data_IF_570555379605
#
_entry.id   IF_570555379605
#
_cell.length_a   1.000
_cell.length_b   1.000
_cell.length_c   1.000
_cell.angle_alpha   90.00
_cell.angle_beta   90.00
_cell.angle_gamma   90.00
#
_symmetry.space_group_name_H-M   'P 1'
#
loop_
_entity.id
_entity.type
_entity.pdbx_description
1 polymer ?
#
# COMPACT_ATOMS: atom_id res chain seq x y z
N UNK A 1 -28.58 -37.16 43.63
CA UNK A 1 -30.08 -37.21 43.30
C UNK A 1 -29.97 -36.73 41.16
N UNK A 2 -30.12 -37.68 40.16
CA UNK A 2 -30.31 -37.10 39.36
C UNK A 2 -31.45 -36.92 38.75
N UNK A 3 -31.79 -35.85 37.38
CA UNK A 3 -33.16 -35.76 36.68
C UNK A 3 -32.27 -34.43 35.72
N UNK A 4 -31.18 -34.77 34.42
CA UNK A 4 -32.56 -35.75 32.97
C UNK A 4 -33.56 -34.59 32.38
N UNK A 5 -32.93 -33.99 31.56
CA UNK A 5 -33.50 -34.10 29.90
C UNK A 5 -35.05 -34.17 29.95
N UNK A 6 -35.64 -32.88 28.84
CA UNK A 6 -36.39 -33.48 27.79
C UNK A 6 -36.91 -31.45 27.36
N UNK A 7 -37.13 -30.85 26.43
CA UNK A 7 -36.68 -31.35 25.34
C UNK A 7 -37.41 -30.20 24.64
N UNK A 8 -36.54 -29.48 23.07
CA UNK A 8 -37.27 -28.33 22.88
C UNK A 8 -38.26 -28.50 21.49
N UNK A 9 -38.95 -28.14 20.85
CA UNK A 9 -38.66 -27.51 19.32
C UNK A 9 -39.91 -26.19 19.24
N UNK A 10 -38.97 -25.40 18.99
CA UNK A 10 -39.70 -24.48 18.02
C UNK A 10 -39.04 -23.79 16.96
N UNK A 11 -38.83 -24.61 15.76
CA UNK A 11 -38.48 -24.15 14.52
C UNK A 11 -39.71 -24.33 13.75
N UNK A 12 -39.90 -22.85 13.36
CA UNK A 12 -40.76 -22.61 11.80
C UNK A 12 -40.12 -21.39 11.17
N UNK A 13 -38.67 -21.27 10.54
CA UNK A 13 -39.01 -21.85 8.96
C UNK A 13 -39.46 -21.00 8.21
N UNK A 14 -38.51 -20.02 8.03
CA UNK A 14 -38.84 -19.24 6.50
C UNK A 14 -37.38 -18.97 6.05
N UNK A 15 -37.47 -19.90 4.96
CA UNK A 15 -36.43 -20.18 3.44
C UNK A 15 -36.26 -19.01 2.68
N UNK A 16 -35.81 -18.65 1.95
CA UNK A 16 -35.25 -17.95 0.57
C UNK A 16 -34.65 -16.77 0.21
N UNK A 17 -33.74 -16.65 -0.87
CA UNK A 17 -32.62 -15.84 -0.85
C UNK A 17 -32.61 -14.70 -1.82
N UNK A 18 -32.22 -13.70 -1.50
CA UNK A 18 -31.85 -12.63 -2.20
C UNK A 18 -30.36 -11.63 -1.84
N UNK A 19 -29.23 -12.10 -2.01
CA UNK A 19 -28.18 -11.19 -2.29
C UNK A 19 -26.95 -11.79 -2.25
N UNK A 20 -26.55 -12.62 -3.51
CA UNK A 20 -25.49 -12.88 -4.22
C UNK A 20 -25.82 -12.87 -5.37
N UNK A 21 -25.03 -11.74 -5.98
CA UNK A 21 -24.62 -11.42 -7.13
C UNK A 21 -23.78 -10.39 -7.83
N UNK A 22 -23.30 -9.80 -8.28
CA UNK A 22 -21.79 -9.21 -9.11
C UNK A 22 -20.95 -9.26 -7.89
N UNK A 23 -19.51 -9.97 -8.09
CA UNK A 23 -18.59 -9.55 -9.52
C UNK A 23 -18.00 -10.53 -10.04
N UNK A 24 -18.70 -11.29 -11.22
CA UNK A 24 -18.38 -12.12 -11.82
C UNK A 24 -17.31 -11.82 -13.47
N UNK A 25 -16.22 -11.53 -14.14
CA UNK A 25 -16.13 -11.84 -15.02
C UNK A 25 -15.05 -10.02 -15.66
N UNK A 26 -13.67 -10.01 -15.01
CA UNK A 26 -12.75 -9.40 -16.26
C UNK A 26 -11.76 -10.89 -16.23
N UNK A 27 -12.01 -11.65 -17.08
CA UNK A 27 -11.14 -12.52 -17.92
C UNK A 27 -10.58 -11.29 -18.58
N UNK A 28 -8.92 -11.01 -18.52
CA UNK A 28 -7.87 -10.28 -19.25
C UNK A 28 -7.31 -11.22 -20.16
N UNK A 29 -7.58 -11.71 -21.06
CA UNK A 29 -6.58 -12.68 -22.18
C UNK A 29 -5.85 -12.00 -22.21
N UNK A 30 -4.23 -12.35 -21.87
CA UNK A 30 -3.41 -11.73 -22.89
C UNK A 30 -2.82 -13.03 -23.75
N UNK A 31 -3.35 -12.98 -24.77
CA UNK A 31 -2.88 -13.68 -26.25
C UNK A 31 -0.86 -13.20 -26.43
N UNK A 32 0.07 -14.44 -25.71
CA UNK A 32 1.33 -14.62 -26.41
C UNK A 32 1.26 -14.32 -28.02
N UNK A 33 1.91 -13.77 -28.36
CA UNK A 33 1.86 -14.11 -30.21
C UNK A 33 3.40 -15.37 -30.14
N UNK A 34 3.25 -16.18 -31.09
CA UNK A 34 3.63 -17.16 -31.15
C UNK A 34 5.23 -17.02 -31.84
N UNK A 35 5.97 -17.42 -31.58
CA UNK A 35 6.99 -17.31 -32.80
C UNK A 35 7.15 -18.48 -33.95
N UNK A 36 7.08 -17.79 -35.25
CA UNK A 36 6.86 -18.53 -35.87
C UNK A 36 8.78 -18.65 -36.63
N UNK A 37 9.07 -19.47 -36.76
CA UNK A 37 10.88 -20.14 -37.41
C UNK A 37 10.41 -20.20 -38.72
N UNK A 38 11.42 -19.51 -39.31
CA UNK A 38 11.97 -19.79 -40.50
C UNK A 38 13.22 -19.54 -40.50
N UNK A 39 13.92 -20.26 -40.62
CA UNK A 39 15.52 -20.87 -41.59
C UNK A 39 15.75 -19.76 -42.61
N UNK A 40 16.26 -19.39 -42.94
CA UNK A 40 17.22 -18.99 -44.26
C UNK A 40 18.67 -19.00 -44.03
N UNK A 41 19.42 -19.38 -44.53
CA UNK A 41 20.91 -18.70 -44.36
C UNK A 41 21.05 -18.48 -46.52
N UNK A 42 22.03 -16.96 -45.95
CA UNK A 42 22.78 -16.73 -47.13
C UNK A 42 23.65 -15.49 -46.88
N UNK A 43 24.72 -16.29 -47.41
CA UNK A 43 26.27 -15.27 -47.39
C UNK A 43 26.20 -14.07 -47.72
N UNK A 44 26.93 -12.97 -47.20
CA UNK A 44 27.69 -11.79 -48.12
C UNK A 44 27.85 -10.80 -47.23
N UNK A 45 29.18 -10.36 -48.06
CA UNK A 45 30.36 -10.23 -47.55
C UNK A 45 30.45 -8.14 -47.08
N UNK A 46 31.37 -7.83 -46.11
CA UNK A 46 31.38 -6.25 -46.37
C UNK A 46 32.48 -6.05 -45.06
N UNK A 47 33.23 -5.61 -45.47
CA UNK A 47 34.64 -4.29 -45.12
C UNK A 47 34.14 -3.84 -43.08
N UNK A 48 35.87 -3.48 -43.44
CA UNK A 48 36.43 -3.60 -41.62
C UNK A 48 35.55 -2.12 -40.76
N UNK A 49 36.01 -2.44 -39.31
CA UNK A 49 36.34 -1.70 -38.59
C UNK A 49 35.48 0.05 -38.66
N UNK A 50 34.51 0.27 -37.88
CA UNK A 50 34.55 1.83 -37.28
C UNK A 50 34.71 1.79 -35.67
N UNK A 51 35.55 2.18 -35.89
CA UNK A 51 35.97 3.15 -34.43
C UNK A 51 34.83 3.69 -33.71
N UNK A 52 34.61 3.01 -32.64
CA UNK A 52 33.38 3.62 -31.34
C UNK A 52 34.75 4.00 -30.01
N UNK A 53 35.30 5.45 -30.43
CA UNK A 53 35.42 5.82 -29.48
C UNK A 53 34.86 5.63 -27.98
N UNK A 54 35.53 5.21 -26.97
CA UNK A 54 35.14 5.12 -25.49
C UNK A 54 34.63 6.63 -25.20
N UNK A 55 33.21 6.84 -25.20
CA UNK A 55 32.86 8.30 -24.81
C UNK A 55 33.30 8.22 -23.40
N UNK A 56 33.74 9.39 -22.30
CA UNK A 56 34.04 8.95 -20.85
C UNK A 56 33.15 8.81 -20.37
N UNK A 57 33.20 7.90 -19.58
CA UNK A 57 32.45 7.91 -17.91
C UNK A 57 31.82 8.79 -17.42
N UNK A 58 30.91 9.15 -17.81
CA UNK A 58 29.45 10.32 -16.75
C UNK A 58 29.76 8.91 -15.91
N UNK A 59 30.18 9.54 -14.55
CA UNK A 59 30.54 9.14 -13.46
C UNK A 59 29.00 8.53 -13.10
N UNK A 60 28.74 7.36 -13.03
CA UNK A 60 27.10 6.63 -12.62
C UNK A 60 27.10 7.47 -10.99
N UNK A 61 26.23 8.06 -11.36
CA UNK A 61 25.38 9.07 -10.02
C UNK A 61 24.50 7.83 -9.45
N UNK A 62 25.00 8.16 -8.41
CA UNK A 62 24.46 7.04 -7.36
C UNK A 62 22.74 7.33 -6.58
N UNK A 63 22.49 8.51 -7.70
CA UNK A 63 20.94 8.95 -6.71
C UNK A 63 19.87 8.00 -6.70
N UNK A 64 19.49 7.65 -5.42
CA UNK A 64 18.04 6.98 -5.52
C UNK A 64 17.20 8.02 -6.59
N UNK A 65 16.15 6.83 -7.31
CA UNK A 65 14.95 7.10 -7.98
C UNK A 65 13.92 7.07 -7.43
N UNK A 66 13.52 6.15 -6.35
CA UNK A 66 12.18 6.18 -5.68
C UNK A 66 12.34 5.63 -4.70
N UNK A 67 11.66 5.63 -3.73
CA UNK A 67 11.60 4.20 -2.43
C UNK A 67 10.78 3.55 -3.15
N UNK A 68 11.95 1.72 -3.09
CA UNK A 68 11.32 0.83 -3.61
C UNK A 68 10.57 0.23 -3.01
N UNK A 69 10.51 -0.63 -2.45
CA UNK A 69 9.86 -1.22 -0.95
C UNK A 69 10.36 -1.24 0.70
N UNK A 70 9.48 -1.75 1.37
CA UNK A 70 9.24 -1.54 2.82
C UNK A 70 9.57 -3.46 3.09
N UNK A 71 10.18 -3.37 4.14
CA UNK A 71 10.34 -4.85 4.52
C UNK A 71 9.99 -4.29 6.31
N UNK A 72 8.52 -5.32 6.67
CA UNK A 72 8.54 -5.51 8.22
C UNK A 72 8.52 -7.02 8.73
N UNK A 73 9.22 -6.85 9.78
CA UNK A 73 9.01 -7.96 11.04
C UNK A 73 7.87 -7.75 11.28
N UNK A 74 7.04 -9.37 11.70
CA UNK A 74 4.94 -9.07 12.15
C UNK A 74 6.08 -10.28 13.03
N UNK A 75 4.82 -10.54 14.20
CA UNK A 75 4.65 -11.77 14.76
C UNK A 75 4.21 -12.86 13.91
N UNK A 76 3.31 -12.83 13.35
CA UNK A 76 2.52 -13.67 12.48
C UNK A 76 2.31 -13.43 10.84
N UNK A 77 3.17 -13.62 9.98
CA UNK A 77 2.87 -13.71 8.27
C UNK A 77 1.58 -13.80 8.02
N UNK A 78 1.02 -14.64 9.17
CA UNK A 78 -0.56 -14.74 7.76
C UNK A 78 -1.45 -14.48 8.27
N UNK A 79 -1.25 -13.89 9.68
CA UNK A 79 -1.90 -12.65 10.13
C UNK A 79 -2.02 -11.01 9.92
N UNK A 80 -0.96 -10.96 9.79
CA UNK A 80 -0.29 -9.89 8.99
C UNK A 80 -0.80 -9.16 7.61
N UNK A 81 -0.70 -10.56 6.79
CA UNK A 81 -0.93 -11.15 5.13
C UNK A 81 -2.45 -10.78 5.09
N UNK A 82 -3.02 -11.07 5.90
CA UNK A 82 -4.59 -11.45 5.69
C UNK A 82 -4.95 -9.22 5.72
N UNK A 83 -4.28 -9.43 7.30
CA UNK A 83 -4.21 -7.57 7.11
C UNK A 83 -4.45 -6.64 6.30
N UNK A 84 -3.24 -6.58 5.91
CA UNK A 84 -2.83 -6.05 4.37
C UNK A 84 -4.14 -6.26 3.29
N UNK A 85 -4.01 -7.57 3.35
CA UNK A 85 -4.44 -7.72 1.55
C UNK A 85 -6.34 -7.34 2.07
N UNK A 86 -6.46 -7.61 3.45
CA UNK A 86 -8.11 -7.30 3.44
C UNK A 86 -8.68 -6.27 3.59
N UNK A 87 -7.68 -5.48 4.56
CA UNK A 87 -7.80 -4.45 5.31
C UNK A 87 -8.06 -3.16 4.42
N UNK A 88 -6.10 -3.12 4.26
CA UNK A 88 -5.58 -1.61 3.10
C UNK A 88 -5.68 -2.20 2.62
N UNK A 89 -5.97 -3.62 1.55
CA UNK A 89 -6.33 -3.30 -0.03
C UNK A 89 -5.22 -4.06 -0.69
N UNK A 90 -3.53 -4.63 -0.01
CA UNK A 90 -2.66 -4.70 -0.99
C UNK A 90 -3.46 -6.26 -1.98
N UNK A 91 -2.38 -6.69 -2.82
CA UNK A 91 -2.61 -7.60 -3.37
C UNK A 91 -0.99 -8.58 -3.03
N UNK A 92 -1.26 -9.67 -2.93
CA UNK A 92 -0.39 -10.94 -2.74
C UNK A 92 0.50 -10.83 -4.03
N UNK A 93 1.96 -10.88 -4.31
CA UNK A 93 2.67 -10.88 -5.31
C UNK A 93 3.40 -12.84 -4.91
N UNK A 94 3.81 -12.91 -3.93
CA UNK A 94 4.38 -14.55 -3.46
C UNK A 94 4.58 -14.71 -1.77
N UNK A 95 4.36 -15.73 -1.45
CA UNK A 95 4.66 -16.37 -0.09
C UNK A 95 5.87 -17.51 -0.05
N UNK A 96 6.97 -17.06 0.75
CA UNK A 96 8.05 -18.24 0.39
C UNK A 96 7.16 -19.53 0.71
N UNK A 97 8.06 -20.04 0.12
CA UNK A 97 7.80 -21.69 0.50
C UNK A 97 7.51 -22.48 1.61
N UNK A 98 8.53 -21.80 2.73
CA UNK A 98 8.28 -21.69 4.29
C UNK A 98 7.50 -21.19 4.88
N UNK A 99 6.39 -20.37 4.40
CA UNK A 99 5.82 -19.34 4.58
C UNK A 99 6.25 -19.01 5.76
N UNK A 100 7.17 -18.63 5.55
CA UNK A 100 8.09 -17.49 6.51
C UNK A 100 8.05 -15.85 5.79
N UNK A 101 7.70 -15.92 4.93
CA UNK A 101 7.59 -14.47 4.88
C UNK A 101 6.47 -14.28 3.52
N UNK A 102 5.62 -12.78 3.32
CA UNK A 102 5.10 -13.05 2.33
C UNK A 102 5.25 -11.84 1.67
N UNK A 103 5.09 -10.88 0.39
CA UNK A 103 5.36 -10.15 -0.38
C UNK A 103 4.20 -9.40 -0.98
N UNK A 104 3.88 -8.31 -0.84
CA UNK A 104 2.44 -7.55 -1.16
C UNK A 104 2.95 -6.57 -1.96
N UNK A 105 2.15 -6.19 -3.10
CA UNK A 105 2.14 -5.27 -4.06
C UNK A 105 0.66 -4.14 -4.21
N UNK A 106 1.18 -3.08 -4.67
CA UNK A 106 -0.24 -2.29 -5.07
C UNK A 106 -1.05 -2.48 -6.79
N UNK A 107 -0.45 -3.60 -7.13
CA UNK A 107 -0.09 -4.14 -8.61
C UNK A 107 0.92 -3.26 -9.59
N UNK A 108 1.88 -2.31 -9.07
CA UNK A 108 2.50 -1.76 -10.46
C UNK A 108 3.91 -2.47 -10.40
N UNK A 109 4.66 -3.34 -9.19
CA UNK A 109 5.65 -3.00 -9.29
C UNK A 109 6.23 -4.64 -8.03
N UNK A 110 6.97 -5.73 -8.12
CA UNK A 110 6.95 -7.15 -7.72
C UNK A 110 6.33 -7.17 -6.49
N UNK A 111 6.98 -5.80 -5.78
CA UNK A 111 6.31 -5.91 -3.76
C UNK A 111 6.68 -4.52 -3.84
N UNK A 112 5.71 -3.89 -3.08
CA UNK A 112 5.83 -2.28 -2.80
C UNK A 112 6.28 -2.73 -0.98
N UNK A 113 5.77 -4.11 -0.13
CA UNK A 113 5.69 -4.22 1.22
C UNK A 113 6.03 -5.88 1.21
N UNK A 114 6.82 -5.54 2.22
CA UNK A 114 7.16 -7.49 2.68
C UNK A 114 7.26 -7.93 3.70
N UNK A 115 6.59 -9.01 4.60
CA UNK A 115 6.28 -9.53 6.10
C UNK A 115 7.19 -10.28 5.98
N UNK A 116 7.96 -10.13 6.97
CA UNK A 116 9.02 -11.13 7.40
C UNK A 116 8.46 -11.80 9.06
N UNK A 117 8.64 -13.46 9.30
CA UNK A 117 7.99 -13.58 10.82
C UNK A 117 9.48 -13.35 11.27
N UNK A 118 9.10 -12.52 12.38
CA UNK A 118 10.05 -12.08 13.40
C UNK A 118 10.36 -13.65 14.27
N UNK A 119 11.75 -13.26 14.99
CA UNK A 119 12.45 -14.45 16.21
C UNK A 119 11.18 -14.18 16.91
N UNK A 120 11.19 -15.68 17.58
CA UNK A 120 10.88 -15.77 18.71
C UNK A 120 10.96 -14.71 19.91
N UNK A 121 9.65 -14.43 20.66
CA UNK A 121 10.11 -13.37 21.87
C UNK A 121 10.39 -11.98 21.14
N UNK A 122 10.47 -11.84 19.92
CA UNK A 122 10.15 -9.86 19.42
C UNK A 122 9.13 -9.25 20.18
N UNK A 123 9.29 -8.27 20.90
CA UNK A 123 8.62 -7.63 20.97
C UNK A 123 8.01 -6.92 20.12
N UNK A 124 6.68 -6.38 20.01
CA UNK A 124 5.75 -5.61 19.29
C UNK A 124 6.39 -4.13 19.09
N UNK A 125 6.24 -3.40 18.11
CA UNK A 125 5.92 -2.19 17.94
C UNK A 125 6.01 -1.02 19.07
N UNK A 126 6.66 -0.07 19.54
CA UNK A 126 6.25 1.12 20.50
C UNK A 126 6.21 2.09 19.96
N UNK A 127 5.06 3.33 19.81
CA UNK A 127 5.29 4.29 19.39
C UNK A 127 6.02 5.26 19.64
N UNK A 128 6.91 5.96 18.85
CA UNK A 128 7.65 7.18 19.15
C UNK A 128 9.29 6.46 19.64
N UNK A 129 9.29 5.20 19.49
CA UNK A 129 10.47 4.37 19.79
C UNK A 129 11.72 5.12 18.42
N UNK A 130 12.81 4.38 18.87
CA UNK A 130 13.97 4.79 17.60
C UNK A 130 13.49 3.78 16.62
N UNK A 131 13.96 4.32 14.97
CA UNK A 131 13.45 3.15 14.25
C UNK A 131 12.62 4.04 12.95
N UNK A 132 11.66 3.54 12.75
CA UNK A 132 10.51 3.32 12.18
C UNK A 132 9.16 4.35 13.00
N UNK A 133 9.37 5.98 11.76
CA UNK A 133 8.12 6.30 12.89
C UNK A 133 6.69 5.62 12.25
N UNK A 134 6.44 5.97 10.90
CA UNK A 134 5.31 5.13 10.52
C UNK A 134 5.52 4.94 8.93
N UNK A 135 4.88 4.10 8.20
CA UNK A 135 4.83 4.26 6.64
C UNK A 135 3.38 4.49 5.89
N UNK A 136 4.04 5.39 4.67
CA UNK A 136 2.45 5.79 4.08
C UNK A 136 1.91 5.21 3.17
N UNK A 137 0.83 4.62 2.87
CA UNK A 137 0.15 4.32 1.68
C UNK A 137 -0.90 5.22 0.84
N UNK A 138 -0.62 5.73 -0.30
CA UNK A 138 -2.00 6.74 -0.96
C UNK A 138 -3.01 6.03 -1.29
N UNK A 139 -3.62 6.81 -1.10
CA UNK A 139 -5.14 6.55 -2.01
C UNK A 139 -5.40 7.45 -2.70
N UNK A 140 -6.12 6.77 -3.81
CA UNK A 140 -6.58 7.58 -5.44
C UNK A 140 -7.05 9.13 -4.82
N UNK A 141 -8.32 9.33 -3.81
CA UNK A 141 -9.14 10.53 -3.59
C UNK A 141 -9.49 10.43 -2.11
N UNK A 142 -9.71 11.76 -1.31
CA UNK A 142 -10.95 11.66 -0.08
C UNK A 142 -11.61 10.59 -0.27
N UNK A 143 -12.79 10.55 -0.84
CA UNK A 143 -13.64 9.02 -0.74
C UNK A 143 -13.42 7.73 -0.81
N UNK A 144 -11.84 7.31 -1.26
CA UNK A 144 -11.38 6.37 -1.21
C UNK A 144 -10.79 6.23 -0.18
N UNK A 145 -10.06 7.72 1.08
CA UNK A 145 -9.45 7.73 2.11
C UNK A 145 -10.76 7.32 3.01
N UNK A 146 -12.25 7.94 2.86
CA UNK A 146 -13.26 7.34 3.72
C UNK A 146 -13.31 5.99 3.66
N UNK A 147 -13.68 5.54 2.21
CA UNK A 147 -13.85 4.14 2.45
C UNK A 147 -12.43 2.96 3.35
N UNK A 148 -11.38 3.44 3.08
CA UNK A 148 -10.41 2.64 3.68
C UNK A 148 -10.84 2.94 5.27
N UNK A 149 -10.89 4.33 5.42
CA UNK A 149 -10.97 4.56 7.45
C UNK A 149 -12.43 3.38 7.48
N UNK A 150 -13.36 3.26 7.02
CA UNK A 150 -14.57 2.60 6.86
C UNK A 150 -14.34 0.82 7.19
N UNK A 151 -12.84 0.32 6.56
CA UNK A 151 -12.77 -1.15 6.34
C UNK A 151 -11.82 -1.22 7.76
N UNK A 152 -11.25 -0.23 8.24
CA UNK A 152 -10.45 0.06 9.30
C UNK A 152 -11.22 -0.38 10.44
N UNK A 153 -12.27 0.58 10.76
CA UNK A 153 -13.41 0.01 11.53
C UNK A 153 -14.13 -1.21 11.68
N UNK A 154 -14.45 -1.66 10.74
CA UNK A 154 -15.10 -2.30 10.51
C UNK A 154 -13.93 -4.61 10.72
N UNK A 155 -12.69 -4.09 10.48
CA UNK A 155 -11.70 -4.85 11.27
C UNK A 155 -11.22 -4.79 12.28
N UNK A 156 -12.10 -3.67 13.16
CA UNK A 156 -11.70 -2.89 14.47
C UNK A 156 -9.99 -2.92 14.69
N UNK A 157 -9.29 -2.26 13.87
CA UNK A 157 -8.05 -1.58 13.66
C UNK A 157 -8.23 -0.41 14.55
N UNK A 158 -7.00 -0.34 15.45
CA UNK A 158 -7.03 0.94 16.24
C UNK A 158 -6.62 2.11 15.38
N UNK A 159 -7.39 3.04 15.12
CA UNK A 159 -7.02 4.21 15.12
C UNK A 159 -6.38 4.87 15.76
N UNK A 160 -5.34 5.93 15.24
CA UNK A 160 -4.34 6.38 16.16
C UNK A 160 -4.97 8.01 16.34
N UNK A 161 -5.27 8.60 14.68
CA UNK A 161 -5.74 10.03 14.90
C UNK A 161 -5.98 10.17 13.27
N UNK A 162 -6.67 11.37 12.88
CA UNK A 162 -7.35 11.32 11.45
C UNK A 162 -6.62 13.12 11.86
N UNK A 163 -6.09 13.46 10.54
CA UNK A 163 -5.68 14.93 10.41
C UNK A 163 -5.19 15.28 8.72
N UNK A 164 -6.03 16.59 8.95
CA UNK A 164 -5.37 17.59 7.76
C UNK A 164 -4.18 17.65 7.73
N UNK A 165 -3.38 17.66 6.78
CA UNK A 165 -1.83 18.26 7.01
C UNK A 165 -1.82 19.35 5.90
N UNK A 166 -2.41 20.26 5.23
CA UNK A 166 -2.84 20.85 4.32
C UNK A 166 -2.78 20.24 2.51
N UNK A 167 -1.41 19.38 2.54
CA UNK A 167 -1.28 18.83 1.12
C UNK A 167 -2.05 17.16 1.15
N UNK A 168 -2.09 16.79 2.21
CA UNK A 168 -2.45 15.39 2.33
C UNK A 168 -3.61 15.44 3.72
N UNK A 169 -4.22 14.34 3.72
CA UNK A 169 -5.25 13.91 4.52
C UNK A 169 -5.01 12.48 4.84
N UNK A 170 -4.90 12.12 6.18
CA UNK A 170 -4.73 11.17 6.24
C UNK A 170 -5.48 10.90 7.26
N UNK A 171 -5.37 9.40 7.32
CA UNK A 171 -5.87 8.55 8.43
C UNK A 171 -4.81 7.56 8.94
N UNK A 172 -4.01 7.48 10.28
CA UNK A 172 -3.03 6.48 11.14
C UNK A 172 -3.73 5.54 12.31
N UNK A 173 -3.51 4.88 11.40
CA UNK A 173 -3.90 3.86 12.46
C UNK A 173 -2.77 2.26 12.60
N UNK A 174 -2.85 1.42 13.30
CA UNK A 174 -1.94 0.65 13.93
C UNK A 174 -2.16 -0.58 13.33
N UNK A 175 -1.00 -1.54 12.53
CA UNK A 175 -1.65 -3.12 11.95
C UNK A 175 -1.50 -4.02 13.47
N UNK A 176 -1.32 -5.14 13.01
CA UNK A 176 -1.74 -6.28 13.83
C UNK A 176 -0.64 -6.25 15.25
N UNK A 177 0.67 -5.67 14.68
CA UNK A 177 1.67 -5.86 15.72
C UNK A 177 2.18 -4.54 16.00
N UNK A 178 1.40 -3.43 15.94
CA UNK A 178 1.91 -2.11 16.76
C UNK A 178 1.94 -1.41 15.86
N UNK A 179 2.83 -1.49 14.71
CA UNK A 179 3.22 -0.54 13.62
C UNK A 179 2.61 0.79 13.34
N UNK A 180 3.41 1.75 13.55
CA UNK A 180 1.79 2.75 12.95
C UNK A 180 1.99 2.92 11.75
N UNK A 181 0.75 2.88 11.14
CA UNK A 181 0.69 2.90 9.30
C UNK A 181 -0.47 4.15 9.02
N UNK A 182 -0.16 4.79 8.05
CA UNK A 182 -0.70 5.88 7.61
C UNK A 182 -1.52 5.59 6.00
N UNK A 183 -2.73 5.91 5.82
CA UNK A 183 -3.45 6.10 4.31
C UNK A 183 -3.58 7.15 4.26
N UNK A 184 -3.59 7.68 3.00
CA UNK A 184 -2.99 9.33 2.82
C UNK A 184 -4.10 9.39 1.59
N UNK A 185 -4.79 10.44 1.32
CA UNK A 185 -5.02 11.19 0.08
C UNK A 185 -3.98 12.61 -0.14
N UNK A 186 -4.04 13.08 -1.56
CA UNK A 186 -3.02 14.64 -2.37
C UNK A 186 -4.49 15.15 -1.79
N UNK A 187 -4.39 16.39 -1.34
CA UNK A 187 -5.62 17.52 -1.55
C UNK A 187 -5.27 18.63 -2.86
N UNK A 188 -4.33 18.39 -3.36
CA UNK A 188 -3.39 18.96 -4.56
C UNK A 188 -3.86 18.00 -5.88
N UNK A 189 -4.24 18.48 -6.85
CA UNK A 189 -4.40 17.89 -8.29
C UNK A 189 -3.28 17.53 -8.88
N UNK A 190 -1.74 18.24 -8.71
CA UNK A 190 -0.68 17.99 -9.04
C UNK A 190 0.31 17.58 -7.79
N UNK A 191 1.26 16.62 -8.25
CA UNK A 191 2.43 16.44 -6.96
C UNK A 191 3.33 17.75 -7.37
N UNK A 192 3.57 18.69 -8.57
CA UNK A 192 4.11 19.53 -8.49
C UNK A 192 3.60 20.51 -7.54
N UNK A 193 1.83 21.30 -7.25
CA UNK A 193 1.05 22.15 -6.29
C UNK A 193 1.56 21.75 -5.18
N UNK A 194 1.27 20.31 -4.77
CA UNK A 194 1.79 19.82 -3.36
C UNK A 194 3.19 19.81 -2.97
N UNK A 195 3.99 19.66 -3.86
CA UNK A 195 5.29 20.01 -3.57
C UNK A 195 5.49 21.16 -3.25
N UNK A 196 4.92 22.22 -4.23
CA UNK A 196 5.07 23.84 -3.93
C UNK A 196 4.26 24.47 -2.39
N UNK A 197 3.39 23.55 -1.89
CA UNK A 197 2.64 23.90 -0.64
C UNK A 197 3.63 23.47 0.30
N UNK A 198 3.71 22.39 -0.24
CA UNK A 198 5.24 21.68 1.35
C UNK A 198 6.33 22.51 1.76
N UNK A 199 6.65 23.09 0.17
CA UNK A 199 8.37 23.57 0.16
C UNK A 199 8.09 24.92 1.13
N UNK A 200 6.66 25.60 1.26
CA UNK A 200 5.99 26.88 1.57
C UNK A 200 4.98 27.21 3.07
N UNK A 201 5.51 26.16 3.93
CA UNK A 201 5.01 25.96 5.02
C UNK A 201 5.87 25.45 6.10
N UNK A 202 6.01 25.53 7.18
CA UNK A 202 6.46 25.11 8.20
C UNK A 202 5.78 23.76 8.65
N UNK A 203 5.25 23.11 8.18
CA UNK A 203 4.22 21.76 8.19
C UNK A 203 3.15 22.06 9.62
N UNK A 204 2.61 20.58 9.61
CA UNK A 204 1.60 21.13 11.09
C UNK A 204 0.70 20.19 10.73
N UNK A 205 -0.47 19.42 11.10
CA UNK A 205 -1.30 19.31 11.37
C UNK A 205 -3.29 19.50 11.79
N UNK A 206 -4.22 19.06 11.68
CA UNK A 206 -5.47 20.07 11.80
C UNK A 206 -6.12 18.91 12.21
N UNK A 207 -6.67 18.28 13.70
CA UNK A 207 -7.57 17.01 13.32
C UNK A 207 -9.05 17.08 12.27
N UNK A 208 -9.26 16.13 12.10
CA UNK A 208 -10.26 16.05 11.20
C UNK A 208 -11.26 15.28 11.52
N UNK A 209 -12.56 15.31 10.92
CA UNK A 209 -13.79 14.44 10.89
C UNK A 209 -13.87 14.22 9.56
N UNK A 210 -13.40 13.04 9.19
CA UNK A 210 -13.37 11.99 8.14
C UNK A 210 -14.40 11.51 7.40
N UNK A 211 -15.57 11.31 8.21
CA UNK A 211 -17.32 11.33 8.13
C UNK A 211 -17.71 12.79 7.33
N UNK A 212 -17.39 13.68 7.84
CA UNK A 212 -17.79 14.63 6.89
C UNK A 212 -17.44 14.88 5.43
N UNK A 213 -17.89 15.94 4.67
CA UNK A 213 -17.27 16.35 3.06
C UNK A 213 -16.13 16.60 3.10
N UNK A 214 -15.33 16.20 2.35
CA UNK A 214 -14.06 16.86 2.32
C UNK A 214 -13.64 18.12 2.51
N UNK A 215 -12.59 18.89 3.08
CA UNK A 215 -12.44 20.06 3.64
C UNK A 215 -12.14 20.88 2.19
N UNK A 216 -12.17 22.05 1.86
CA UNK A 216 -11.68 22.85 1.02
C UNK A 216 -10.45 22.75 0.77
N UNK A 217 -9.57 22.66 -0.47
CA UNK A 217 -7.88 22.59 -0.11
C UNK A 217 -7.67 23.95 -0.39
N UNK A 218 -6.36 23.89 0.32
CA UNK A 218 -5.86 25.14 1.39
C UNK A 218 -5.27 26.04 -0.39
N UNK A 219 -4.75 27.28 -0.01
CA UNK A 219 -4.35 28.00 -0.14
C UNK A 219 -2.69 27.67 -0.79
N UNK A 220 -1.77 28.23 -1.56
CA UNK A 220 -0.56 28.15 -1.30
C UNK A 220 0.08 29.09 -1.00
N UNK A 221 0.43 28.70 0.29
CA UNK A 221 1.55 30.56 0.92
C UNK A 221 2.24 30.77 0.54
N UNK A 222 3.11 31.81 0.63
CA UNK A 222 4.36 32.29 -0.02
C UNK A 222 5.54 32.16 1.28
N UNK A 223 6.40 31.42 0.45
CA UNK A 223 7.68 30.83 1.68
C UNK A 223 8.70 30.10 0.66
N UNK A 224 9.66 30.04 1.67
CA UNK A 224 10.51 29.02 1.42
C UNK A 224 11.15 28.65 2.47
N UNK A 225 10.88 27.43 2.99
CA UNK A 225 11.54 26.31 4.06
C UNK A 225 12.21 25.30 3.68
N UNK A 226 13.03 25.38 2.52
CA UNK A 226 13.94 24.41 2.02
C UNK A 226 15.15 24.83 2.94
N UNK A 227 15.13 26.18 3.25
CA UNK A 227 16.54 26.70 3.52
C UNK A 227 17.01 26.49 5.46
N UNK A 228 17.88 25.84 5.64
CA UNK A 228 18.21 26.16 7.03
C UNK A 228 18.73 27.67 7.39
N UNK A 229 17.89 28.32 8.53
CA UNK A 229 18.24 29.57 9.07
C UNK A 229 19.36 29.57 9.65
#
# INVERSE_FOLDING_TARGET
MRRSLLDNPGHRGCSEPACAKLVKNARIDYALPQANRSSRRRTGRRLPQANRSSKGGAGMSIMPREIGHVVLNVTDVERSTKFYRDVVGFQVSRFRPDRSAAFLTCGIVHHNLALFQAPEGARPAEKGAIGLNHFAFRVDDYPMLQAAHRRLLAAKATIDHIVDHGMTRSVYFLDPDGIEMELFCNTFATEKEGLEYTKSTFGGGVPMDISASEPPRPEIPQGDFTKVV
#
